data_IF_574354615830
#
_entry.id   IF_574354615830
#
_cell.length_a   1.000
_cell.length_b   1.000
_cell.length_c   1.000
_cell.angle_alpha   90.00
_cell.angle_beta   90.00
_cell.angle_gamma   90.00
#
_symmetry.space_group_name_H-M   'P 1'
#
loop_
_entity.id
_entity.type
_entity.pdbx_description
1 polymer ?
#
# COMPACT_ATOMS: atom_id res chain seq x y z
N UNK A 1 6.75 -87.87 44.72
CA UNK A 1 8.47 -88.29 44.64
C UNK A 1 9.02 -87.55 43.95
N UNK A 2 8.69 -87.20 42.39
CA UNK A 2 8.97 -86.58 41.28
C UNK A 2 9.36 -84.66 42.13
N UNK A 3 8.30 -84.56 42.63
CA UNK A 3 8.19 -83.01 43.11
C UNK A 3 9.64 -82.62 44.23
N UNK A 4 9.34 -83.91 45.15
CA UNK A 4 10.62 -84.10 45.96
C UNK A 4 12.03 -83.78 45.59
N UNK A 5 12.15 -85.00 44.69
CA UNK A 5 13.76 -85.27 43.70
C UNK A 5 14.24 -83.80 43.41
N UNK A 6 12.77 -82.98 42.59
CA UNK A 6 13.02 -81.99 41.82
C UNK A 6 13.65 -81.00 42.51
N UNK A 7 12.60 -80.67 43.76
CA UNK A 7 13.03 -79.69 45.18
C UNK A 7 14.47 -80.10 45.21
N UNK A 8 15.06 -81.26 45.23
CA UNK A 8 16.56 -81.74 46.28
C UNK A 8 17.85 -81.09 44.74
N UNK A 9 16.87 -81.76 44.09
CA UNK A 9 17.99 -81.27 42.62
C UNK A 9 18.31 -79.85 41.88
N UNK A 10 17.37 -79.06 42.12
CA UNK A 10 17.02 -77.61 41.54
C UNK A 10 17.27 -76.51 42.96
N UNK A 11 16.90 -77.13 44.22
CA UNK A 11 16.91 -76.07 45.25
C UNK A 11 18.49 -75.95 45.76
N UNK A 12 19.40 -76.46 45.93
CA UNK A 12 20.79 -76.20 46.29
C UNK A 12 21.39 -74.73 44.87
N UNK A 13 20.90 -75.12 43.93
CA UNK A 13 21.75 -73.94 43.32
C UNK A 13 20.57 -72.70 43.00
N UNK A 14 19.57 -73.18 42.92
CA UNK A 14 18.34 -71.54 43.13
C UNK A 14 18.25 -71.06 44.72
N UNK A 15 18.31 -71.62 45.79
CA UNK A 15 18.67 -71.31 46.96
C UNK A 15 20.16 -70.08 46.62
N UNK A 16 21.33 -71.22 45.97
CA UNK A 16 22.16 -69.91 45.97
C UNK A 16 22.21 -68.54 45.17
N UNK A 17 21.29 -68.62 43.81
CA UNK A 17 20.85 -67.82 43.10
C UNK A 17 19.92 -66.94 43.75
N UNK A 18 19.43 -67.18 44.30
CA UNK A 18 18.54 -66.41 45.32
C UNK A 18 19.32 -65.72 46.90
N UNK A 19 20.49 -66.43 46.90
CA UNK A 19 21.35 -65.65 47.99
C UNK A 19 22.45 -65.09 47.12
N UNK A 20 22.64 -65.07 46.02
CA UNK A 20 23.29 -63.94 45.56
C UNK A 20 22.34 -62.75 45.21
N UNK A 21 21.21 -63.00 44.09
CA UNK A 21 20.07 -61.89 43.93
C UNK A 21 20.39 -61.11 45.72
N UNK A 22 19.82 -61.27 46.75
CA UNK A 22 19.62 -60.96 48.40
C UNK A 22 20.58 -60.08 48.31
N UNK A 23 21.75 -60.34 48.20
CA UNK A 23 23.65 -59.76 48.48
C UNK A 23 23.37 -58.46 47.43
N UNK A 24 23.05 -58.82 46.13
CA UNK A 24 23.12 -57.84 45.12
C UNK A 24 21.90 -56.66 44.95
N UNK A 25 20.73 -57.36 45.90
CA UNK A 25 20.11 -56.30 46.63
C UNK A 25 20.02 -55.66 47.44
N UNK A 26 20.89 -56.11 48.70
CA UNK A 26 21.64 -55.72 50.04
C UNK A 26 23.13 -54.54 49.21
N UNK A 27 23.91 -54.82 48.82
CA UNK A 27 24.59 -54.25 47.85
C UNK A 27 23.94 -52.71 46.79
N UNK A 28 23.04 -53.06 46.38
CA UNK A 28 22.68 -52.07 45.53
C UNK A 28 21.85 -51.09 46.44
N UNK A 29 21.01 -51.65 47.35
CA UNK A 29 20.58 -50.29 48.40
C UNK A 29 21.57 -49.76 48.99
N UNK A 30 22.90 -50.21 49.83
CA UNK A 30 23.47 -49.70 50.42
C UNK A 30 24.86 -48.90 49.17
N UNK A 31 25.00 -49.22 48.28
CA UNK A 31 25.70 -48.25 46.75
C UNK A 31 24.17 -46.69 46.69
N UNK A 32 23.28 -47.06 46.82
CA UNK A 32 22.23 -46.05 46.90
C UNK A 32 22.09 -45.37 47.96
N UNK A 33 22.08 -45.64 49.40
CA UNK A 33 22.65 -44.73 50.95
C UNK A 33 23.70 -44.26 50.46
N UNK A 34 24.50 -44.57 50.08
CA UNK A 34 26.08 -43.79 50.14
C UNK A 34 25.91 -43.17 48.87
N UNK A 35 25.34 -42.59 47.60
CA UNK A 35 24.66 -42.03 46.45
C UNK A 35 24.18 -41.12 47.29
N UNK A 36 22.93 -41.30 48.33
CA UNK A 36 22.41 -40.37 48.96
C UNK A 36 22.92 -39.61 49.95
N UNK A 37 23.74 -40.55 50.89
CA UNK A 37 24.67 -39.72 51.84
C UNK A 37 25.80 -38.53 51.44
N UNK A 38 26.64 -39.22 50.08
CA UNK A 38 27.64 -38.53 49.11
C UNK A 38 26.56 -36.90 48.25
N UNK A 39 25.42 -37.35 48.40
CA UNK A 39 25.14 -36.28 47.74
C UNK A 39 25.22 -36.10 45.98
N UNK A 40 25.59 -37.47 45.65
CA UNK A 40 26.12 -37.20 44.14
C UNK A 40 24.59 -36.83 43.01
N UNK A 41 23.57 -37.35 43.41
CA UNK A 41 22.47 -36.57 42.58
C UNK A 41 22.33 -35.21 42.37
N UNK A 42 22.89 -34.67 43.46
CA UNK A 42 22.62 -33.03 43.17
C UNK A 42 24.02 -32.46 42.29
N UNK A 43 25.07 -33.41 42.63
CA UNK A 43 26.20 -32.65 41.80
C UNK A 43 25.73 -33.13 40.19
N UNK A 44 25.02 -33.59 39.62
CA UNK A 44 23.98 -34.51 38.31
C UNK A 44 23.37 -33.25 38.38
N UNK A 45 22.86 -32.39 38.95
CA UNK A 45 21.62 -31.18 38.75
C UNK A 45 22.78 -30.30 38.86
N UNK A 46 24.07 -30.11 39.14
CA UNK A 46 24.65 -28.74 38.85
C UNK A 46 25.36 -28.89 37.53
N UNK A 47 25.81 -30.11 37.12
CA UNK A 47 25.89 -30.49 36.04
C UNK A 47 25.45 -30.19 34.91
N UNK A 48 23.99 -30.60 34.95
CA UNK A 48 22.83 -30.16 33.93
C UNK A 48 22.23 -28.62 33.73
N UNK A 49 22.77 -27.90 34.95
CA UNK A 49 22.63 -26.66 35.29
C UNK A 49 23.21 -25.73 34.71
N UNK A 50 24.60 -26.28 34.56
CA UNK A 50 26.20 -25.60 33.86
C UNK A 50 25.98 -26.01 32.74
N UNK A 51 25.65 -26.86 32.00
CA UNK A 51 25.35 -27.25 30.44
C UNK A 51 24.40 -26.46 29.71
N UNK A 52 23.32 -25.96 30.92
CA UNK A 52 22.31 -25.29 30.10
C UNK A 52 22.10 -24.05 30.61
N UNK A 53 23.39 -23.16 31.26
CA UNK A 53 23.96 -22.05 31.33
C UNK A 53 24.96 -21.84 30.23
N UNK A 54 25.71 -22.62 29.48
CA UNK A 54 26.68 -22.60 28.57
C UNK A 54 25.58 -22.79 27.13
N UNK A 55 24.45 -23.51 27.07
CA UNK A 55 23.68 -23.38 26.26
C UNK A 55 22.97 -21.95 26.02
N UNK A 56 22.42 -21.69 27.04
CA UNK A 56 22.20 -20.10 27.18
C UNK A 56 23.08 -18.85 26.82
N UNK A 57 24.25 -18.72 26.66
CA UNK A 57 25.43 -18.46 26.89
C UNK A 57 25.62 -18.52 25.11
N UNK A 58 25.75 -19.80 24.76
CA UNK A 58 26.09 -19.63 23.21
C UNK A 58 24.54 -19.08 22.17
N UNK A 59 23.49 -19.27 22.94
CA UNK A 59 22.20 -18.62 22.19
C UNK A 59 22.27 -17.12 22.51
N UNK A 60 22.63 -16.77 23.68
CA UNK A 60 22.77 -15.53 23.61
C UNK A 60 23.69 -14.49 22.56
N UNK A 61 24.60 -15.00 22.45
CA UNK A 61 26.14 -14.64 21.75
C UNK A 61 25.08 -14.84 20.34
N UNK A 62 24.54 -15.87 19.78
CA UNK A 62 24.09 -15.99 18.15
C UNK A 62 22.95 -14.90 18.53
N UNK A 63 22.01 -14.91 19.47
CA UNK A 63 20.93 -13.31 19.22
C UNK A 63 21.58 -12.18 18.85
N UNK A 64 22.72 -11.83 19.37
CA UNK A 64 23.60 -10.36 19.65
C UNK A 64 23.89 -10.82 18.16
N UNK A 65 24.49 -11.34 17.72
CA UNK A 65 24.73 -11.46 16.05
C UNK A 65 24.07 -11.21 14.94
N UNK A 66 22.65 -12.05 14.92
CA UNK A 66 21.64 -11.62 14.54
C UNK A 66 20.77 -10.35 14.62
N UNK A 67 21.02 -9.53 16.21
CA UNK A 67 20.82 -8.16 16.07
C UNK A 67 21.58 -7.25 15.49
N UNK A 68 22.94 -7.49 15.82
CA UNK A 68 24.03 -7.12 14.64
C UNK A 68 23.50 -6.55 13.31
N UNK A 69 23.11 -7.83 12.13
CA UNK A 69 23.18 -8.18 11.35
C UNK A 69 21.90 -7.30 11.10
N UNK A 70 20.49 -7.27 11.77
CA UNK A 70 19.34 -6.88 11.44
C UNK A 70 19.49 -5.32 12.08
N UNK A 71 20.64 -4.61 12.29
CA UNK A 71 20.63 -3.71 12.66
C UNK A 71 21.37 -3.02 11.25
N UNK A 72 22.19 -3.79 10.98
CA UNK A 72 23.49 -3.52 9.12
C UNK A 72 22.58 -3.23 8.00
N UNK A 73 21.39 -4.03 8.34
CA UNK A 73 20.41 -4.17 7.47
C UNK A 73 19.47 -2.82 7.17
N UNK A 74 18.96 -2.67 8.99
CA UNK A 74 18.36 -1.68 8.86
C UNK A 74 19.01 -0.22 8.30
N UNK A 75 20.40 -0.07 8.69
CA UNK A 75 20.88 1.33 8.33
C UNK A 75 20.97 1.41 6.32
N UNK A 76 20.93 0.19 5.93
CA UNK A 76 20.90 0.10 4.58
C UNK A 76 19.50 0.20 3.80
N UNK A 77 18.61 -0.36 4.45
CA UNK A 77 17.32 0.14 3.71
C UNK A 77 16.59 1.56 4.27
N UNK A 78 17.37 2.37 5.43
CA UNK A 78 17.60 3.87 5.71
C UNK A 78 18.01 4.59 4.81
N UNK A 79 19.55 4.09 4.17
CA UNK A 79 20.18 4.80 3.07
C UNK A 79 19.89 4.95 2.35
N UNK A 80 18.80 4.21 1.37
CA UNK A 80 18.13 3.67 0.41
C UNK A 80 16.40 4.92 0.70
N UNK A 81 15.96 4.72 1.87
CA UNK A 81 15.21 5.85 2.22
C UNK A 81 15.55 7.19 1.93
N UNK A 82 16.56 7.40 2.36
CA UNK A 82 16.90 9.25 2.06
C UNK A 82 17.41 9.34 0.62
N UNK A 83 18.27 8.05 0.15
CA UNK A 83 18.28 8.41 -1.15
C UNK A 83 17.29 8.44 -2.18
N UNK A 84 16.31 7.97 -2.22
CA UNK A 84 15.19 7.94 -2.39
C UNK A 84 13.91 9.10 -2.55
N UNK A 85 14.04 9.46 -1.14
CA UNK A 85 13.28 11.08 -0.74
C UNK A 85 13.95 11.88 -1.36
N UNK A 86 15.29 11.68 -1.61
CA UNK A 86 16.10 13.47 -2.37
C UNK A 86 16.18 13.46 -3.62
N UNK A 87 16.06 12.03 -4.61
CA UNK A 87 15.64 12.13 -5.54
C UNK A 87 14.30 12.55 -5.98
N UNK A 88 13.50 11.85 -5.21
CA UNK A 88 11.99 12.53 -5.20
C UNK A 88 11.97 14.15 -5.32
N UNK A 89 12.40 14.89 -4.30
CA UNK A 89 12.39 16.02 -3.75
C UNK A 89 13.26 16.60 -5.48
N UNK A 90 14.36 16.45 -5.83
CA UNK A 90 14.71 16.71 -7.22
C UNK A 90 14.13 16.54 -8.16
N UNK A 91 13.57 15.48 -8.48
CA UNK A 91 12.48 15.50 -9.64
C UNK A 91 11.69 16.24 -9.04
N UNK A 92 10.90 16.77 -8.20
CA UNK A 92 9.41 17.85 -7.94
C UNK A 92 10.23 19.45 -7.98
N UNK A 93 11.32 19.47 -7.63
CA UNK A 93 12.14 20.61 -8.27
C UNK A 93 12.70 20.94 -9.68
N UNK A 94 12.49 19.86 -10.46
CA UNK A 94 13.05 19.49 -12.12
C UNK A 94 12.19 20.69 -12.86
N UNK A 95 12.74 21.25 -13.82
CA UNK A 95 11.92 21.64 -14.95
C UNK A 95 11.00 21.52 -15.24
N UNK A 96 11.72 19.60 -15.58
CA UNK A 96 10.28 19.15 -16.35
C UNK A 96 9.27 18.76 -15.41
N UNK A 97 8.73 18.88 -14.44
CA UNK A 97 8.38 18.61 -13.27
C UNK A 97 7.34 20.21 -13.21
N UNK A 98 7.92 21.34 -13.33
CA UNK A 98 7.29 22.27 -13.22
C UNK A 98 6.40 22.47 -14.72
N UNK A 99 6.67 22.25 -15.60
CA UNK A 99 6.76 22.36 -17.11
C UNK A 99 5.54 21.26 -16.86
N UNK A 100 5.17 19.97 -16.41
CA UNK A 100 4.21 19.36 -16.29
C UNK A 100 2.76 20.14 -15.39
N UNK A 101 3.01 20.65 -14.40
CA UNK A 101 2.49 21.44 -13.39
C UNK A 101 1.59 22.96 -14.31
N UNK A 102 2.49 23.27 -15.16
CA UNK A 102 2.33 24.87 -15.94
C UNK A 102 1.12 24.01 -17.43
N UNK A 103 1.49 23.07 -18.06
CA UNK A 103 0.89 21.77 -18.55
C UNK A 103 -0.63 21.33 -18.34
N UNK A 104 -0.81 21.42 -16.76
CA UNK A 104 -2.01 20.73 -16.32
C UNK A 104 -3.02 22.34 -15.97
N UNK A 105 -2.23 23.11 -15.75
CA UNK A 105 -2.84 24.61 -15.26
C UNK A 105 -3.51 24.92 -16.73
N UNK A 106 -2.53 24.79 -17.46
CA UNK A 106 -3.08 25.35 -18.72
C UNK A 106 -4.07 24.86 -19.51
N UNK A 107 -4.08 23.32 -19.47
CA UNK A 107 -5.06 21.95 -19.89
C UNK A 107 -6.24 22.83 -18.76
N UNK A 108 -6.55 23.06 -17.69
CA UNK A 108 -8.12 23.56 -17.17
C UNK A 108 -8.35 24.51 -17.14
N UNK A 109 -7.37 25.78 -17.50
CA UNK A 109 -7.75 27.07 -18.39
C UNK A 109 -8.95 26.76 -19.47
N UNK A 110 -8.11 25.49 -20.41
CA UNK A 110 -8.65 25.48 -21.65
C UNK A 110 -9.90 24.81 -21.63
N UNK A 111 -10.26 23.66 -20.48
CA UNK A 111 -11.65 22.86 -20.14
C UNK A 111 -12.43 24.29 -19.93
N UNK A 112 -12.00 25.19 -19.03
CA UNK A 112 -13.29 26.18 -18.88
C UNK A 112 -13.27 27.17 -19.53
N UNK A 113 -12.59 27.45 -20.65
CA UNK A 113 -12.94 28.57 -22.06
C UNK A 113 -13.50 27.70 -22.60
N UNK A 114 -13.75 25.89 -22.53
CA UNK A 114 -14.82 25.24 -23.86
C UNK A 114 -15.56 25.24 -23.19
N UNK A 115 -16.06 25.04 -21.43
CA UNK A 115 -17.13 25.58 -20.79
C UNK A 115 -18.26 26.21 -21.40
N UNK A 116 -17.45 27.42 -21.28
CA UNK A 116 -17.60 29.12 -21.30
C UNK A 116 -18.40 28.98 -22.93
N UNK A 117 -17.56 28.60 -24.13
CA UNK A 117 -18.14 28.84 -25.25
C UNK A 117 -19.25 27.87 -25.60
N UNK A 118 -19.29 26.39 -25.40
CA UNK A 118 -20.45 26.05 -25.11
C UNK A 118 -21.54 25.97 -24.32
N UNK A 119 -21.63 26.92 -23.75
CA UNK A 119 -22.36 27.48 -22.84
C UNK A 119 -23.04 28.88 -23.43
N UNK A 120 -22.31 29.25 -24.12
CA UNK A 120 -22.70 30.74 -25.25
C UNK A 120 -23.43 29.90 -26.01
N UNK A 121 -22.86 28.93 -27.24
CA UNK A 121 -23.86 28.35 -28.13
C UNK A 121 -24.82 27.61 -27.67
N UNK A 122 -24.71 27.26 -26.84
CA UNK A 122 -26.22 26.54 -25.98
C UNK A 122 -27.32 27.51 -25.61
N UNK A 123 -27.05 28.69 -24.75
CA UNK A 123 -27.66 29.43 -24.50
C UNK A 123 -28.37 30.67 -25.61
N UNK A 124 -27.15 30.79 -26.70
CA UNK A 124 -28.05 31.36 -27.87
C UNK A 124 -28.89 30.82 -28.71
N UNK A 125 -28.67 29.12 -28.95
CA UNK A 125 -30.15 28.37 -29.44
C UNK A 125 -31.24 28.12 -28.76
N UNK A 126 -30.76 28.49 -27.22
CA UNK A 126 -31.94 27.91 -26.25
C UNK A 126 -32.82 28.84 -26.65
N UNK A 127 -32.11 30.50 -26.66
CA UNK A 127 -33.30 31.66 -26.78
C UNK A 127 -34.18 31.38 -28.06
N UNK A 128 -33.91 30.57 -29.35
CA UNK A 128 -34.37 30.26 -30.33
C UNK A 128 -34.84 29.42 -30.74
N UNK A 129 -35.20 28.28 -29.42
CA UNK A 129 -35.73 27.01 -29.56
C UNK A 129 -37.01 26.99 -30.16
N UNK A 130 -37.86 27.84 -29.20
CA UNK A 130 -39.18 27.71 -29.70
C UNK A 130 -39.70 28.62 -30.75
N UNK A 131 -39.22 29.76 -31.19
CA UNK A 131 -39.57 29.75 -32.96
C UNK A 131 -38.95 28.70 -33.86
N UNK A 132 -38.03 28.28 -33.41
CA UNK A 132 -37.07 26.89 -34.43
C UNK A 132 -37.97 25.76 -34.12
N UNK A 133 -38.87 25.50 -33.51
CA UNK A 133 -39.97 24.51 -33.79
C UNK A 133 -41.03 24.76 -34.03
N UNK A 134 -41.56 26.04 -34.03
CA UNK A 134 -42.31 26.41 -34.94
C UNK A 134 -41.86 25.87 -36.53
N UNK A 135 -41.17 26.64 -36.75
CA UNK A 135 -40.32 26.60 -38.16
C UNK A 135 -40.30 25.48 -38.67
N UNK A 136 -39.79 24.20 -37.77
CA UNK A 136 -39.99 23.05 -38.57
C UNK A 136 -40.51 22.31 -38.99
N UNK A 137 -42.16 22.26 -37.97
CA UNK A 137 -43.50 22.24 -38.77
C UNK A 137 -43.60 22.40 -40.26
N UNK A 138 -43.30 23.57 -40.32
CA UNK A 138 -43.51 24.14 -42.09
C UNK A 138 -42.61 24.17 -43.00
N UNK A 139 -41.14 23.62 -42.41
CA UNK A 139 -39.95 23.54 -43.26
C UNK A 139 -40.17 22.09 -43.75
N UNK A 140 -39.67 22.24 -45.35
CA UNK A 140 -39.95 20.84 -46.00
C UNK A 140 -38.38 19.87 -45.58
N UNK A 141 -37.14 20.60 -45.20
CA UNK A 141 -36.47 20.16 -44.63
C UNK A 141 -36.20 20.29 -43.33
N UNK A 142 -36.51 19.64 -42.30
CA UNK A 142 -36.30 19.74 -40.97
C UNK A 142 -35.35 19.19 -40.37
N UNK A 143 -34.47 18.45 -41.02
CA UNK A 143 -33.12 17.59 -40.30
C UNK A 143 -32.54 18.11 -39.58
N UNK A 144 -31.48 19.58 -40.37
CA UNK A 144 -30.72 20.27 -39.80
C UNK A 144 -31.37 21.05 -38.39
N UNK A 145 -32.70 21.70 -38.21
CA UNK A 145 -33.03 21.91 -37.36
C UNK A 145 -33.38 21.23 -36.03
N UNK A 146 -33.80 20.15 -36.66
CA UNK A 146 -33.72 19.12 -35.39
C UNK A 146 -32.67 18.85 -34.49
N UNK A 147 -31.42 18.46 -35.61
CA UNK A 147 -30.29 18.46 -34.75
C UNK A 147 -29.63 19.86 -33.86
N UNK A 148 -29.92 21.08 -34.36
CA UNK A 148 -29.33 21.60 -33.65
C UNK A 148 -30.24 22.37 -32.26
N UNK A 149 -31.59 21.92 -32.44
CA UNK A 149 -32.87 21.88 -31.29
C UNK A 149 -32.15 20.76 -30.45
N UNK A 150 -31.69 19.90 -30.65
CA UNK A 150 -31.13 18.58 -29.59
C UNK A 150 -29.79 18.53 -29.15
N UNK A 151 -28.69 19.10 -29.91
CA UNK A 151 -27.77 19.21 -29.42
C UNK A 151 -27.13 20.70 -30.41
N UNK A 152 -27.25 21.54 -30.14
CA UNK A 152 -26.28 22.91 -30.60
C UNK A 152 -24.93 23.19 -31.02
N UNK A 153 -24.18 22.36 -30.37
CA UNK A 153 -22.71 21.80 -29.83
C UNK A 153 -22.36 21.00 -31.20
N UNK A 154 -22.61 20.11 -31.30
CA UNK A 154 -22.76 18.77 -31.95
C UNK A 154 -23.03 19.51 -33.53
N UNK A 155 -23.93 20.01 -33.25
CA UNK A 155 -25.06 20.51 -34.82
C UNK A 155 -24.11 21.42 -35.31
N UNK A 156 -23.32 22.54 -34.74
CA UNK A 156 -22.38 23.27 -35.13
C UNK A 156 -20.99 22.93 -35.84
N UNK A 157 -20.31 22.07 -35.05
CA UNK A 157 -19.17 21.55 -35.42
C UNK A 157 -19.74 20.76 -36.46
N UNK A 158 -20.50 20.09 -37.20
CA UNK A 158 -20.71 19.30 -38.15
C UNK A 158 -21.51 19.93 -39.50
N UNK A 159 -21.81 21.16 -39.11
CA UNK A 159 -22.33 22.24 -40.06
C UNK A 159 -21.27 23.09 -40.72
N UNK A 160 -20.45 22.21 -41.70
CA UNK A 160 -19.24 22.75 -42.13
C UNK A 160 -19.42 23.99 -43.05
N UNK A 161 -21.04 24.19 -43.56
CA UNK A 161 -21.18 25.69 -44.51
C UNK A 161 -22.42 26.46 -43.61
N UNK A 162 -22.04 25.99 -42.44
CA UNK A 162 -22.94 27.01 -41.48
C UNK A 162 -24.70 27.10 -42.15
N UNK A 163 -25.36 25.84 -42.60
CA UNK A 163 -26.15 26.18 -43.19
C UNK A 163 -27.78 26.72 -42.41
N UNK A 164 -27.46 26.19 -41.25
CA UNK A 164 -28.66 26.77 -40.07
C UNK A 164 -28.67 28.36 -40.13
N UNK A 165 -27.57 29.28 -40.75
CA UNK A 165 -27.64 30.98 -40.97
C UNK A 165 -28.69 30.79 -41.99
N UNK A 166 -28.71 29.91 -43.49
CA UNK A 166 -29.88 30.16 -44.57
C UNK A 166 -31.09 29.67 -43.49
N UNK A 167 -31.36 28.98 -42.56
CA UNK A 167 -32.55 28.46 -42.63
C UNK A 167 -33.15 29.41 -40.95
N UNK A 168 -32.32 30.35 -40.54
CA UNK A 168 -32.44 31.43 -39.57
C UNK A 168 -33.15 32.80 -40.24
N UNK A 169 -32.18 32.87 -41.79
CA UNK A 169 -32.85 33.94 -42.65
C UNK A 169 -34.47 33.45 -43.38
N UNK A 170 -34.60 32.25 -43.60
CA UNK A 170 -35.65 31.93 -44.15
C UNK A 170 -36.97 31.75 -42.94
N UNK A 171 -36.49 31.70 -41.16
CA UNK A 171 -37.18 31.97 -40.59
C UNK A 171 -38.02 33.23 -40.10
N UNK A 172 -36.74 34.21 -40.09
CA UNK A 172 -37.03 35.28 -40.40
C UNK A 172 -38.55 35.90 -40.99
N UNK A 173 -38.33 35.18 -42.32
CA UNK A 173 -39.75 35.81 -43.77
C UNK A 173 -40.72 35.33 -42.68
N UNK A 174 -40.82 33.98 -42.07
CA UNK A 174 -41.74 32.93 -41.92
C UNK A 174 -42.54 34.05 -40.50
N UNK A 175 -41.86 34.09 -39.24
CA UNK A 175 -41.99 35.23 -38.11
C UNK A 175 -43.06 35.35 -38.04
N UNK A 176 -43.92 35.93 -38.84
CA UNK A 176 -45.16 36.97 -38.88
C UNK A 176 -46.34 35.75 -38.73
N UNK A 177 -45.87 34.56 -39.52
CA UNK A 177 -46.75 33.57 -40.08
C UNK A 177 -46.95 32.68 -38.43
N UNK A 178 -46.12 32.79 -37.70
CA UNK A 178 -45.94 31.59 -36.74
C UNK A 178 -46.63 32.19 -35.09
N UNK A 179 -47.54 33.17 -35.44
CA UNK A 179 -48.51 33.87 -34.51
C UNK A 179 -47.67 34.11 -33.05
N UNK A 180 -46.67 34.98 -33.39
CA UNK A 180 -46.25 35.33 -31.96
C UNK A 180 -46.48 36.75 -31.55
N UNK A 181 -46.12 37.28 -30.12
CA UNK A 181 -46.26 38.60 -29.93
C UNK A 181 -44.94 39.38 -30.50
N UNK A 182 -45.71 40.13 -30.78
CA UNK A 182 -44.71 41.18 -31.96
C UNK A 182 -43.62 41.63 -30.55
N UNK A 183 -43.72 41.51 -29.62
CA UNK A 183 -42.13 41.88 -28.71
C UNK A 183 -41.21 40.76 -28.78
N UNK A 184 -41.98 39.67 -28.70
CA UNK A 184 -40.95 38.28 -29.15
C UNK A 184 -40.35 38.67 -30.59
N UNK A 185 -41.09 38.26 -31.52
CA UNK A 185 -40.84 38.65 -33.00
C UNK A 185 -39.51 39.31 -33.03
N UNK A 186 -39.41 40.88 -32.69
CA UNK A 186 -38.64 41.60 -32.28
C UNK A 186 -37.45 41.04 -31.70
N UNK A 187 -37.27 40.43 -30.38
CA UNK A 187 -35.93 39.76 -29.79
C UNK A 187 -36.04 38.54 -30.81
N UNK A 188 -36.32 37.70 -31.40
CA UNK A 188 -35.98 36.82 -32.36
C UNK A 188 -35.37 37.37 -33.70
N UNK A 189 -36.22 37.97 -34.17
CA UNK A 189 -35.29 39.08 -35.54
C UNK A 189 -33.78 39.54 -35.22
N UNK A 190 -33.82 40.26 -33.60
CA UNK A 190 -32.74 40.60 -33.18
C UNK A 190 -31.43 39.37 -32.64
N UNK A 191 -31.41 38.35 -32.65
CA UNK A 191 -31.39 37.47 -32.29
C UNK A 191 -30.24 36.46 -34.03
N UNK A 192 -31.26 36.37 -34.65
CA UNK A 192 -31.03 35.97 -36.07
C UNK A 192 -30.22 37.11 -37.11
N UNK A 193 -30.68 38.57 -36.85
CA UNK A 193 -29.48 39.59 -37.12
C UNK A 193 -28.18 39.24 -36.57
N UNK A 194 -27.82 38.87 -35.51
CA UNK A 194 -26.77 38.97 -34.33
C UNK A 194 -25.82 37.47 -35.24
N UNK A 195 -26.61 36.49 -35.58
CA UNK A 195 -26.29 35.46 -36.38
C UNK A 195 -25.68 35.22 -37.77
N UNK A 196 -26.49 36.60 -38.68
CA UNK A 196 -26.21 36.68 -39.71
C UNK A 196 -25.04 37.80 -39.77
N UNK A 197 -24.76 38.61 -38.79
CA UNK A 197 -23.58 39.31 -38.59
C UNK A 197 -22.31 38.32 -38.32
N UNK A 198 -22.58 37.49 -38.23
CA UNK A 198 -21.20 36.05 -38.07
C UNK A 198 -20.90 35.60 -36.70
N UNK A 199 -21.98 35.78 -36.02
CA UNK A 199 -21.63 35.51 -34.38
C UNK A 199 -21.81 33.82 -34.45
N UNK A 200 -22.36 33.29 -35.24
CA UNK A 200 -22.35 31.86 -35.05
C UNK A 200 -20.81 31.07 -35.64
N UNK A 201 -20.37 31.86 -37.09
CA UNK A 201 -18.85 31.48 -37.78
C UNK A 201 -17.82 32.01 -36.30
N UNK A 202 -18.12 33.17 -35.51
CA UNK A 202 -17.36 33.44 -34.89
C UNK A 202 -16.84 32.01 -33.17
N UNK A 203 -18.35 31.63 -33.03
CA UNK A 203 -18.85 30.50 -31.87
C UNK A 203 -18.08 29.34 -32.10
N UNK A 204 -17.91 29.05 -34.09
CA UNK A 204 -17.33 27.77 -34.32
C UNK A 204 -15.63 27.65 -34.60
N UNK A 205 -15.64 28.74 -34.96
CA UNK A 205 -14.05 29.14 -35.04
C UNK A 205 -13.52 29.07 -33.61
N UNK A 206 -13.89 29.79 -32.30
CA UNK A 206 -13.42 29.62 -31.31
C UNK A 206 -13.83 28.04 -30.57
N UNK A 207 -14.99 27.13 -30.91
CA UNK A 207 -14.85 26.27 -30.46
C UNK A 207 -13.84 25.24 -31.12
N UNK A 208 -13.30 25.44 -32.13
CA UNK A 208 -12.33 24.62 -32.72
C UNK A 208 -10.57 25.19 -32.64
N UNK A 209 -10.39 26.42 -32.68
CA UNK A 209 -9.26 26.50 -31.95
C UNK A 209 -8.95 26.04 -30.59
N UNK A 210 -9.98 26.28 -29.50
CA UNK A 210 -10.05 25.64 -28.39
C UNK A 210 -9.97 24.16 -28.15
N UNK A 211 -10.36 23.19 -29.19
CA UNK A 211 -10.41 21.48 -29.32
C UNK A 211 -8.64 21.31 -29.86
N UNK A 212 -8.09 22.51 -30.59
CA UNK A 212 -7.12 22.28 -31.27
C UNK A 212 -6.16 22.48 -29.87
N UNK A 213 -5.88 23.29 -29.07
CA UNK A 213 -5.33 23.32 -28.10
C UNK A 213 -5.31 22.44 -26.88
N UNK A 214 -6.39 22.02 -26.89
CA UNK A 214 -7.16 20.82 -25.81
C UNK A 214 -6.02 19.58 -26.01
N UNK A 215 -6.36 19.55 -27.77
CA UNK A 215 -5.75 18.38 -28.52
C UNK A 215 -3.99 18.52 -27.90
N UNK A 216 -3.65 19.70 -28.48
CA UNK A 216 -2.05 19.54 -28.55
C UNK A 216 -1.69 19.82 -26.74
N UNK A 217 -2.52 20.44 -25.96
CA UNK A 217 -1.96 19.96 -24.30
C UNK A 217 -1.93 18.74 -24.18
N UNK A 218 -3.14 17.66 -24.21
CA UNK A 218 -3.16 16.80 -23.64
C UNK A 218 -1.96 15.80 -24.76
N UNK A 219 -1.42 15.77 -25.78
CA UNK A 219 -0.68 15.22 -26.56
C UNK A 219 0.54 15.57 -25.47
N UNK A 220 1.13 16.52 -25.20
CA UNK A 220 2.40 17.51 -24.12
C UNK A 220 1.99 16.64 -22.96
N UNK A 221 0.96 16.62 -22.30
CA UNK A 221 1.11 15.89 -20.73
C UNK A 221 1.31 14.52 -21.03
N UNK A 222 0.59 13.82 -21.58
CA UNK A 222 0.32 12.34 -22.06
C UNK A 222 2.31 12.13 -22.46
N UNK A 223 2.82 13.04 -22.84
CA UNK A 223 4.23 12.30 -23.57
C UNK A 223 5.15 12.57 -21.82
N UNK A 224 4.63 13.68 -20.82
CA UNK A 224 5.61 13.36 -19.66
C UNK A 224 5.52 12.31 -18.94
N UNK A 225 6.83 11.62 -18.34
CA UNK A 225 6.71 10.62 -17.62
C UNK A 225 7.25 10.95 -16.31
N UNK A 226 7.47 11.92 -15.85
CA UNK A 226 8.06 12.64 -14.30
C UNK A 226 6.77 12.04 -13.19
N UNK A 227 5.98 12.33 -14.09
CA UNK A 227 4.59 11.88 -12.73
C UNK A 227 4.43 10.34 -12.27
N UNK A 228 4.72 9.44 -13.23
CA UNK A 228 4.68 8.26 -13.46
C UNK A 228 6.15 7.72 -12.30
N UNK A 229 6.75 8.29 -12.88
CA UNK A 229 8.47 8.16 -11.88
C UNK A 229 8.53 8.53 -10.39
N UNK A 230 7.55 9.63 -10.29
CA UNK A 230 7.63 10.07 -8.99
C UNK A 230 6.68 8.92 -8.03
N UNK A 231 5.49 8.61 -8.98
CA UNK A 231 4.74 7.48 -8.21
C UNK A 231 5.74 6.72 -7.65
N UNK A 232 6.67 6.01 -8.95
CA UNK A 232 7.18 5.00 -8.53
C UNK A 232 8.23 5.07 -7.48
N UNK A 233 8.93 6.17 -7.47
CA UNK A 233 10.07 6.07 -6.15
C UNK A 233 9.17 6.41 -4.82
N UNK A 234 7.67 7.43 -5.02
CA UNK A 234 7.09 7.19 -3.52
C UNK A 234 6.28 5.74 -3.11
N UNK A 235 6.55 4.77 -4.39
CA UNK A 235 5.81 3.68 -3.79
C UNK A 235 7.55 2.99 -3.02
N UNK A 236 8.34 3.09 -3.82
CA UNK A 236 9.52 2.48 -3.38
C UNK A 236 9.99 3.52 -1.69
N UNK A 237 9.57 4.40 -1.73
CA UNK A 237 9.65 5.43 -0.12
C UNK A 237 9.06 4.77 1.05
N UNK A 238 8.06 4.33 0.42
CA UNK A 238 6.69 3.43 1.49
C UNK A 238 6.99 2.18 1.69
N UNK A 239 7.50 1.20 0.83
CA UNK A 239 7.88 0.22 1.32
C UNK A 239 9.16 0.04 2.11
N UNK A 240 10.08 0.71 1.75
CA UNK A 240 10.91 0.92 2.20
C UNK A 240 11.45 1.76 4.05
N UNK A 241 9.98 2.30 4.28
CA UNK A 241 9.86 2.68 5.77
C UNK A 241 8.81 1.26 6.47
N UNK A 242 7.82 0.83 5.90
CA UNK A 242 7.41 -0.34 6.22
C UNK A 242 8.60 -1.24 6.18
N UNK A 243 9.27 -2.01 5.64
CA UNK A 243 10.26 -2.48 6.25
C UNK A 243 11.86 -2.52 7.41
N UNK A 244 11.41 -0.54 7.69
CA UNK A 244 12.57 -0.40 8.38
C UNK A 244 11.49 -0.66 9.30
N UNK A 245 10.21 -0.11 9.74
CA UNK A 245 9.17 -0.89 11.64
C UNK A 245 9.54 -2.44 11.19
N UNK A 246 9.12 -2.84 10.23
CA UNK A 246 9.44 -4.49 10.74
C UNK A 246 10.90 -4.88 11.40
N UNK A 247 11.53 -4.03 11.10
CA UNK A 247 13.09 -5.00 10.92
C UNK A 247 13.09 -3.97 12.55
N UNK A 248 12.83 -3.07 13.08
CA UNK A 248 12.86 -2.60 14.14
C UNK A 248 11.65 -3.32 15.44
N UNK A 249 10.58 -3.59 15.45
CA UNK A 249 10.00 -4.51 15.73
C UNK A 249 10.40 -5.70 16.34
N UNK A 250 11.40 -6.37 14.68
CA UNK A 250 11.98 -7.99 14.95
C UNK A 250 13.50 -7.35 16.23
N UNK A 251 13.83 -6.85 15.80
CA UNK A 251 14.75 -6.29 17.15
C UNK A 251 14.58 -6.01 18.25
N UNK A 252 13.71 -4.80 18.20
CA UNK A 252 12.96 -5.53 19.70
C UNK A 252 12.49 -6.50 20.59
N UNK A 253 11.78 -7.46 19.38
CA UNK A 253 11.59 -8.15 19.86
C UNK A 253 12.51 -9.71 20.34
N UNK A 254 13.67 -9.42 19.92
CA UNK A 254 14.94 -10.30 19.67
C UNK A 254 16.28 -9.67 20.94
N UNK A 255 16.08 -8.48 21.33
CA UNK A 255 16.54 -7.53 22.51
C UNK A 255 15.41 -8.16 23.84
N UNK A 256 14.29 -8.18 23.54
CA UNK A 256 13.15 -8.73 24.79
C UNK A 256 13.57 -10.40 25.62
N UNK A 257 13.70 -11.02 23.93
CA UNK A 257 13.91 -12.27 24.08
C UNK A 257 15.15 -12.86 24.81
N UNK A 258 16.57 -11.90 24.36
CA UNK A 258 17.31 -11.46 24.93
C UNK A 258 17.99 -11.36 26.75
N UNK A 259 17.25 -10.09 26.88
CA UNK A 259 16.72 -10.05 28.03
C UNK A 259 15.95 -10.83 29.54
N UNK A 260 15.79 -11.69 28.63
CA UNK A 260 14.82 -12.56 29.67
C UNK A 260 15.41 -13.77 29.95
N UNK A 261 16.68 -14.10 28.78
CA UNK A 261 17.33 -15.04 28.83
C UNK A 261 17.78 -14.48 30.52
N UNK A 262 17.48 -15.05 31.79
CA UNK A 262 18.21 -14.85 33.01
C UNK A 262 19.24 -15.46 33.62
N UNK A 263 20.67 -15.61 33.40
CA UNK A 263 21.77 -15.84 33.58
C UNK A 263 22.35 -15.88 35.22
N UNK A 264 21.92 -14.86 35.87
CA UNK A 264 21.93 -15.15 37.22
C UNK A 264 21.31 -15.72 38.06
N UNK A 265 19.90 -16.04 37.49
CA UNK A 265 18.87 -17.13 38.41
C UNK A 265 19.89 -18.16 38.51
N UNK A 266 20.27 -18.66 36.89
CA UNK A 266 20.62 -19.95 36.91
C UNK A 266 22.14 -19.92 37.85
N UNK A 267 22.74 -18.70 37.82
CA UNK A 267 23.78 -18.87 38.50
C UNK A 267 23.43 -18.83 40.20
N UNK A 268 22.70 -18.60 40.69
CA UNK A 268 22.02 -18.22 42.01
C UNK A 268 21.84 -19.53 42.54
N UNK A 269 21.04 -20.35 41.48
CA UNK A 269 20.54 -21.47 41.60
C UNK A 269 21.88 -22.98 42.08
N UNK A 270 22.98 -22.86 40.82
CA UNK A 270 24.22 -23.36 40.97
C UNK A 270 24.59 -23.49 42.22
N UNK A 271 24.86 -21.77 42.88
CA UNK A 271 25.58 -21.66 43.69
C UNK A 271 24.85 -22.44 45.28
N UNK A 272 23.69 -21.52 45.57
CA UNK A 272 22.48 -22.38 46.83
C UNK A 272 22.85 -23.96 46.54
N UNK A 273 22.60 -24.85 45.32
CA UNK A 273 22.99 -26.22 45.30
C UNK A 273 24.72 -26.94 45.84
N UNK A 274 25.27 -26.04 45.56
CA UNK A 274 26.44 -26.61 45.68
C UNK A 274 27.09 -26.15 47.28
N UNK A 275 26.42 -24.98 47.72
CA UNK A 275 26.43 -24.80 49.39
C UNK A 275 25.84 -25.40 50.13
N UNK A 276 24.34 -25.78 49.50
CA UNK A 276 23.65 -26.87 50.21
C UNK A 276 24.22 -28.31 50.59
N UNK A 277 24.34 -29.09 49.06
CA UNK A 277 25.66 -30.55 49.14
C UNK A 277 26.55 -30.45 49.81
N UNK A 278 27.86 -29.57 49.52
CA UNK A 278 29.32 -29.65 49.67
C UNK A 278 29.75 -28.73 50.91
N UNK A 279 28.36 -28.06 51.48
CA UNK A 279 29.02 -26.29 52.27
C UNK A 279 29.84 -25.74 52.16
N UNK A 280 30.49 -25.10 50.63
CA UNK A 280 31.33 -24.56 50.32
C UNK A 280 30.50 -23.46 49.79
N UNK A 281 30.92 -22.04 49.92
CA UNK A 281 30.65 -20.92 49.58
C UNK A 281 31.42 -20.25 48.02
N UNK A 282 30.60 -20.30 47.24
CA UNK A 282 31.49 -19.97 45.52
C UNK A 282 30.99 -18.86 45.60
N UNK A 283 32.29 -18.14 45.16
CA UNK A 283 32.04 -16.40 44.35
C UNK A 283 32.37 -16.31 43.45
N UNK A 284 31.52 -15.72 42.47
CA UNK A 284 31.76 -16.03 41.26
C UNK A 284 32.45 -14.43 41.22
N UNK A 285 33.93 -14.14 40.47
CA UNK A 285 34.32 -12.69 40.06
C UNK A 285 33.21 -12.23 38.91
N UNK A 286 32.67 -11.45 38.81
CA UNK A 286 32.22 -10.36 37.84
C UNK A 286 33.26 -9.81 36.85
N UNK A 287 33.29 -10.43 35.92
CA UNK A 287 34.20 -9.97 34.25
C UNK A 287 33.33 -9.05 33.62
#
# INVERSE_FOLDING_TARGET
KSYQAAQHLFFDPVEAIFATLRELDKVTKQFNQEIVKKKIDRLQDVENTITRLEDMKKTKEHVQEEIVELEKKKEQVQNSLTTNQEKRTTMKESEEYTLLQQLQQEQEQIIQEKKNVEQEIFSFFSKLQKPLKKYQRIALDDSRIIKYLNDPISALDNDVNLGIVGDLTKLTKNLPTLNFEKKQEEKFNALIAKAESGYIQTLRIKSKEIREKERSITEKVNASTIENDIVIITKKIQQDSAKIMQLEETITTMMEKMKKMNAESQLDKIKMTIQESLGITISFSSS
#
